data_IF_669706414818
#
_entry.id   IF_669706414818
#
_cell.length_a   1.000
_cell.length_b   1.000
_cell.length_c   1.000
_cell.angle_alpha   90.00
_cell.angle_beta   90.00
_cell.angle_gamma   90.00
#
_symmetry.space_group_name_H-M   'P 1'
#
loop_
_entity.id
_entity.type
_entity.pdbx_description
1 polymer ?
#
# COMPACT_ATOMS: atom_id res chain seq x y z
N UNK A 1 2.68 2.09 4.37
CA UNK A 1 1.65 1.02 4.31
C UNK A 1 1.42 0.01 4.12
N UNK A 2 2.71 -0.11 2.73
CA UNK A 2 3.03 -1.07 1.94
C UNK A 2 3.12 -2.44 3.24
N UNK A 3 4.22 -2.52 3.77
CA UNK A 3 4.15 -2.95 5.16
C UNK A 3 3.18 -3.59 5.54
N UNK A 4 2.00 -2.91 6.07
CA UNK A 4 1.36 -3.61 6.56
C UNK A 4 0.18 -4.55 5.63
N UNK A 5 0.68 -4.48 4.44
CA UNK A 5 -0.24 -5.18 3.54
C UNK A 5 0.41 -6.68 3.02
N UNK A 6 2.15 -6.78 3.22
CA UNK A 6 2.81 -7.73 3.28
C UNK A 6 2.86 -8.13 4.68
N UNK A 7 2.53 -7.96 6.20
CA UNK A 7 2.33 -8.47 7.22
C UNK A 7 1.25 -9.12 6.56
N UNK A 8 -0.48 -8.91 6.40
CA UNK A 8 -1.32 -9.24 6.05
C UNK A 8 -1.25 -10.48 4.90
N UNK A 9 0.08 -10.05 4.03
CA UNK A 9 -0.03 -11.59 2.74
C UNK A 9 1.07 -12.53 3.75
N UNK A 10 1.33 -12.50 4.21
CA UNK A 10 2.69 -13.68 5.07
C UNK A 10 1.32 -14.60 5.96
N UNK A 11 0.52 -13.73 6.75
CA UNK A 11 -0.75 -14.68 7.44
C UNK A 11 -1.80 -14.87 6.28
N UNK A 12 -1.45 -15.03 5.29
CA UNK A 12 -2.58 -15.21 3.81
C UNK A 12 -3.68 -14.75 4.40
N UNK A 13 -3.88 -13.45 4.45
CA UNK A 13 -4.84 -12.80 4.90
C UNK A 13 -5.39 -12.15 3.56
N UNK A 14 -6.11 -11.54 3.38
CA UNK A 14 -6.77 -10.06 2.59
C UNK A 14 -7.65 -8.81 3.07
N UNK A 15 -7.42 -7.83 3.20
CA UNK A 15 -8.07 -6.60 3.98
C UNK A 15 -9.41 -6.50 2.97
N UNK A 16 -9.22 -6.57 2.26
CA UNK A 16 -10.62 -6.57 1.53
C UNK A 16 -11.39 -4.83 0.94
N UNK A 17 -11.00 -4.11 2.51
CA UNK A 17 -11.70 -2.65 2.69
C UNK A 17 -10.52 -1.62 2.74
N UNK A 18 -9.70 -1.67 2.06
CA UNK A 18 -8.33 -1.07 1.75
C UNK A 18 -8.78 0.88 1.34
N UNK A 19 -9.45 1.20 1.82
CA UNK A 19 -9.93 2.67 2.29
C UNK A 19 -9.44 3.95 3.00
N UNK A 20 -9.44 5.41 2.17
CA UNK A 20 -8.60 6.25 3.07
C UNK A 20 -9.27 6.11 4.69
N UNK A 21 -10.66 5.98 4.81
CA UNK A 21 -11.60 6.07 6.38
C UNK A 21 -10.72 4.72 7.30
N UNK A 22 -10.37 3.80 6.55
CA UNK A 22 -9.88 2.28 7.48
C UNK A 22 -7.93 3.10 7.34
N UNK A 23 -7.30 4.06 7.08
CA UNK A 23 -5.82 4.28 7.27
C UNK A 23 -6.25 5.23 8.70
N UNK A 24 -5.39 4.61 9.50
CA UNK A 24 -5.76 5.64 11.01
C UNK A 24 -4.00 6.08 11.05
N UNK A 25 -3.67 7.23 11.94
CA UNK A 25 -3.31 8.14 12.17
C UNK A 25 -2.90 8.14 13.56
N UNK A 26 -1.86 7.54 13.82
CA UNK A 26 -0.85 7.50 15.38
C UNK A 26 0.46 8.35 15.95
N UNK A 27 0.44 9.40 15.40
CA UNK A 27 1.85 10.02 15.53
C UNK A 27 2.24 10.62 14.08
N UNK A 28 3.30 9.27 13.61
CA UNK A 28 4.17 9.69 12.66
C UNK A 28 3.45 8.58 12.14
N UNK A 29 3.07 7.40 12.70
CA UNK A 29 2.65 5.83 12.55
C UNK A 29 1.16 5.88 11.59
N UNK A 30 1.31 4.98 10.74
CA UNK A 30 -0.36 4.68 9.91
C UNK A 30 -0.23 3.23 10.45
N UNK A 31 -1.62 2.91 10.73
CA UNK A 31 -2.20 1.73 11.10
C UNK A 31 -3.24 1.13 9.76
N UNK A 32 -3.27 0.34 9.71
CA UNK A 32 -4.76 -0.13 9.17
C UNK A 32 -5.74 -0.72 9.61
N UNK A 33 -6.95 -0.06 9.99
CA UNK A 33 -8.09 -0.74 10.67
C UNK A 33 -9.39 -1.30 10.03
N UNK A 34 -10.09 -1.50 10.04
CA UNK A 34 -11.74 -2.10 9.90
C UNK A 34 -11.26 -3.53 9.34
N UNK A 35 -11.23 -5.10 9.82
CA UNK A 35 -11.07 -5.91 9.35
C UNK A 35 -12.87 -6.59 9.29
N UNK A 36 -13.33 -6.02 9.13
CA UNK A 36 -14.97 -6.52 9.20
C UNK A 36 -15.10 -7.46 7.71
N UNK A 37 -14.18 -7.26 7.34
CA UNK A 37 -14.56 -7.79 5.61
C UNK A 37 -13.19 -8.73 5.44
N UNK A 38 -12.44 -8.61 6.49
CA UNK A 38 -11.36 -9.67 6.07
C UNK A 38 -11.15 -11.15 5.62
N UNK A 39 -10.63 -11.88 4.93
CA UNK A 39 -10.47 -13.35 4.58
C UNK A 39 -9.48 -13.95 4.85
N UNK A 40 -9.31 -15.15 5.55
CA UNK A 40 -8.28 -16.01 5.62
C UNK A 40 -8.36 -16.96 3.93
N UNK A 41 -7.39 -16.97 3.29
CA UNK A 41 -7.27 -17.59 2.31
C UNK A 41 -6.32 -18.92 2.59
N UNK A 42 -6.16 -19.37 4.01
CA UNK A 42 -6.03 -21.14 4.01
C UNK A 42 -7.13 -21.32 4.54
N UNK A 43 -8.43 -21.36 4.69
CA UNK A 43 -9.39 -21.79 4.90
C UNK A 43 -10.54 -22.04 3.48
N UNK A 44 -9.50 -22.02 2.53
CA UNK A 44 -10.24 -21.93 1.07
C UNK A 44 -9.79 -23.17 0.11
N UNK A 45 -11.27 -24.36 0.07
CA UNK A 45 -10.54 -25.32 -0.75
C UNK A 45 -9.56 -25.56 -1.67
N UNK A 46 -8.83 -26.65 -2.14
CA UNK A 46 -7.56 -26.58 -2.50
C UNK A 46 -7.54 -26.68 -3.86
N UNK A 47 -8.67 -26.69 -4.56
CA UNK A 47 -8.40 -26.69 -6.07
C UNK A 47 -8.31 -25.55 -6.90
N UNK A 48 -8.03 -24.16 -6.89
CA UNK A 48 -8.27 -23.15 -7.51
C UNK A 48 -6.87 -22.23 -7.08
N UNK A 49 -6.17 -22.56 -6.32
CA UNK A 49 -5.52 -21.67 -4.92
C UNK A 49 -4.25 -21.17 -5.15
N UNK A 50 -3.33 -21.09 -6.77
CA UNK A 50 -1.94 -20.42 -6.70
C UNK A 50 -2.54 -19.20 -7.18
N UNK A 51 -3.81 -18.73 -8.82
CA UNK A 51 -3.58 -18.05 -9.17
C UNK A 51 -4.66 -17.09 -8.91
N UNK A 52 -5.75 -17.37 -7.95
CA UNK A 52 -6.77 -16.98 -7.46
C UNK A 52 -6.18 -15.82 -6.41
N UNK A 53 -4.92 -16.61 -5.48
CA UNK A 53 -4.65 -16.03 -4.27
C UNK A 53 -3.97 -14.77 -4.99
N UNK A 54 -2.88 -14.86 -6.09
CA UNK A 54 -1.47 -13.92 -6.69
C UNK A 54 -3.02 -12.57 -6.94
N UNK A 55 -3.85 -13.06 -7.49
CA UNK A 55 -4.92 -12.03 -8.23
C UNK A 55 -5.45 -11.26 -7.24
N UNK A 56 -5.36 -11.86 -5.62
CA UNK A 56 -6.44 -11.42 -4.61
C UNK A 56 -5.23 -10.54 -4.19
N UNK A 57 -4.32 -10.45 -3.77
CA UNK A 57 -3.33 -9.62 -2.83
C UNK A 57 -3.03 -8.19 -4.07
N UNK A 58 -2.97 -8.35 -5.01
CA UNK A 58 -3.01 -7.36 -6.35
C UNK A 58 -4.73 -6.12 -6.00
N UNK A 59 -5.15 -7.41 -5.46
CA UNK A 59 -6.69 -6.19 -5.26
C UNK A 59 -6.48 -5.38 -4.51
N UNK A 60 -5.74 -5.58 -3.05
CA UNK A 60 -5.54 -5.36 -2.11
C UNK A 60 -4.17 -3.63 -2.49
N UNK A 61 -3.49 -3.82 -3.22
CA UNK A 61 -2.49 -2.98 -3.76
C UNK A 61 -3.13 -1.81 -5.17
N UNK A 62 -4.73 -2.21 -5.75
CA UNK A 62 -5.00 -1.58 -6.33
C UNK A 62 -5.67 -0.45 -5.46
N UNK A 63 -6.28 -0.86 -4.66
CA UNK A 63 -7.06 -0.04 -3.65
C UNK A 63 -5.89 1.12 -2.61
N UNK A 64 -4.91 0.61 -2.24
CA UNK A 64 -3.71 1.26 -1.66
C UNK A 64 -3.51 2.14 -3.18
N UNK A 65 -3.10 1.64 -3.49
CA UNK A 65 -2.78 2.43 -4.73
C UNK A 65 -3.78 3.97 -4.97
N UNK A 66 -5.19 3.62 -5.10
CA UNK A 66 -6.01 4.69 -5.24
C UNK A 66 -6.27 5.52 -4.25
N UNK A 67 -5.94 5.31 -2.90
CA UNK A 67 -5.80 6.12 -1.55
C UNK A 67 -4.54 6.75 -1.50
N UNK A 68 -3.44 6.18 -2.16
CA UNK A 68 -2.32 6.71 -2.24
C UNK A 68 -2.69 8.25 -3.16
N UNK A 69 -3.00 8.08 -4.36
CA UNK A 69 -3.77 8.81 -5.20
C UNK A 69 -4.70 9.94 -4.67
N UNK A 70 -5.23 9.80 -4.00
CA UNK A 70 -6.24 10.97 -3.36
C UNK A 70 -5.76 11.43 -2.26
N UNK A 71 -4.74 11.24 -1.15
CA UNK A 71 -3.52 11.46 -0.96
C UNK A 71 -2.71 12.88 -1.67
N UNK A 72 -2.33 12.25 -2.44
CA UNK A 72 -1.31 12.98 -3.07
C UNK A 72 -1.95 14.28 -3.90
N UNK A 73 -3.32 13.70 -4.18
CA UNK A 73 -3.68 14.94 -5.46
C UNK A 73 -4.74 16.47 -4.26
N UNK A 74 -4.93 15.50 -2.78
CA UNK A 74 -5.20 16.75 -1.92
C UNK A 74 -4.25 17.41 -1.49
N UNK A 75 -3.07 17.01 -1.66
CA UNK A 75 -1.61 17.61 -1.14
C UNK A 75 -0.99 18.53 -2.28
N UNK A 76 -1.36 18.12 -3.37
CA UNK A 76 -1.01 19.05 -4.42
C UNK A 76 -2.21 20.34 -4.65
N UNK A 77 -3.53 19.88 -4.25
CA UNK A 77 -4.42 20.93 -4.46
C UNK A 77 -4.15 21.90 -3.51
N UNK A 78 -3.68 21.34 -2.19
CA UNK A 78 -3.23 22.02 -1.21
C UNK A 78 -2.26 22.92 -1.15
N UNK A 79 -0.95 22.56 -1.56
CA UNK A 79 -0.21 23.48 -2.04
C UNK A 79 0.81 23.06 -3.40
N UNK A 80 0.16 23.87 -4.73
CA UNK A 80 0.31 23.78 -6.48
C UNK A 80 2.15 23.83 -5.98
N UNK A 81 3.01 24.58 -5.35
CA UNK A 81 4.18 24.61 -5.52
C UNK A 81 4.46 23.36 -5.09
N UNK A 82 3.73 22.22 -4.46
CA UNK A 82 4.14 20.75 -4.30
C UNK A 82 4.65 19.90 -5.72
N UNK A 83 5.78 20.34 -6.00
CA UNK A 83 6.69 18.89 -7.16
C UNK A 83 6.36 17.72 -6.32
N UNK A 84 5.67 16.58 -7.32
CA UNK A 84 6.14 15.12 -6.53
C UNK A 84 6.82 14.51 -7.26
N UNK A 85 7.70 13.90 -6.59
CA UNK A 85 8.62 12.89 -7.11
C UNK A 85 8.23 11.67 -7.82
N UNK A 86 8.54 11.75 -9.01
CA UNK A 86 8.38 11.06 -9.97
C UNK A 86 8.04 9.39 -9.83
N UNK A 87 8.98 8.74 -8.97
CA UNK A 87 8.90 7.76 -8.32
C UNK A 87 7.86 6.97 -7.58
N UNK A 88 7.78 8.42 -6.99
CA UNK A 88 5.78 8.17 -5.98
C UNK A 88 4.77 8.13 -7.33
N UNK A 89 4.73 9.18 -8.11
CA UNK A 89 3.64 8.89 -9.09
C UNK A 89 3.91 7.38 -9.99
N UNK A 90 4.89 7.27 -10.59
CA UNK A 90 4.88 6.14 -11.54
C UNK A 90 4.57 4.74 -10.35
N UNK A 91 5.22 4.74 -9.51
CA UNK A 91 4.57 3.75 -8.00
C UNK A 91 2.94 3.39 -8.11
N UNK A 92 2.68 4.81 -8.24
CA UNK A 92 1.16 4.90 -7.79
C UNK A 92 0.23 4.76 -9.13
N UNK A 93 1.02 5.14 -10.44
CA UNK A 93 0.30 4.53 -11.59
C UNK A 93 0.51 2.81 -11.86
N UNK A 94 2.34 2.24 -11.44
CA UNK A 94 2.08 0.60 -11.32
C UNK A 94 1.03 0.10 -10.36
N UNK A 95 0.84 0.25 -9.35
CA UNK A 95 -0.49 -0.15 -8.50
C UNK A 95 -1.46 -0.15 -9.00
N UNK A 96 -1.83 0.35 -9.81
CA UNK A 96 -3.16 1.06 -10.40
C UNK A 96 -3.34 0.16 -11.65
N UNK A 97 -2.37 0.16 -12.42
CA UNK A 97 -2.46 -0.69 -13.60
C UNK A 97 -3.62 -2.19 -13.62
N UNK A 98 -4.72 -1.92 -14.82
CA UNK A 98 -5.74 -2.18 -15.08
C UNK A 98 -5.69 -3.77 -14.77
N UNK A 99 -4.64 -4.74 -15.20
CA UNK A 99 -4.28 -5.94 -14.96
C UNK A 99 -3.61 -6.87 -13.84
N UNK A 100 -4.64 -7.34 -13.31
CA UNK A 100 -3.79 -7.61 -11.55
C UNK A 100 -2.86 -8.35 -11.68
N UNK A 101 -1.76 -9.00 -12.88
CA UNK A 101 -0.89 -9.64 -13.01
C UNK A 101 0.14 -8.42 -13.37
N UNK A 102 -0.07 -7.55 -13.67
CA UNK A 102 1.23 -6.69 -13.80
C UNK A 102 1.45 -5.46 -12.90
N UNK A 103 0.16 -5.82 -12.23
CA UNK A 103 0.70 -4.80 -10.63
C UNK A 103 1.69 -4.83 -10.02
N UNK A 104 2.65 -4.17 -9.19
CA UNK A 104 3.32 -5.00 -7.89
C UNK A 104 2.88 -5.43 -6.70
N UNK A 105 3.59 -5.85 -6.66
CA UNK A 105 3.86 -6.73 -5.07
C UNK A 105 4.23 -5.23 -4.51
N UNK A 106 3.12 -6.26 -3.07
CA UNK A 106 4.02 -5.13 -1.88
C UNK A 106 5.42 -4.72 -1.64
N UNK A 107 6.23 -6.18 -1.77
CA UNK A 107 7.47 -6.10 -1.61
C UNK A 107 8.04 -5.97 -2.31
N UNK A 108 7.82 -5.72 -3.95
CA UNK A 108 8.17 -5.20 -5.44
C UNK A 108 8.64 -3.72 -4.72
N UNK A 109 7.19 -2.85 -4.46
CA UNK A 109 7.38 -1.69 -3.92
C UNK A 109 8.53 -1.29 -2.89
N UNK A 110 8.22 -1.96 -1.82
CA UNK A 110 8.94 -1.86 -0.41
C UNK A 110 11.33 -1.53 -1.21
N UNK A 111 11.32 -2.60 -2.33
CA UNK A 111 12.55 -2.63 -2.76
C UNK A 111 12.63 -1.97 -4.10
N UNK A 112 12.06 -1.31 -4.18
CA UNK A 112 12.49 0.19 -5.28
C UNK A 112 13.55 1.33 -4.76
N UNK A 113 14.62 1.20 -4.93
CA UNK A 113 15.82 2.54 -4.55
C UNK A 113 15.44 3.64 -4.43
N UNK A 114 14.66 4.40 -5.40
CA UNK A 114 14.15 5.34 -5.02
C UNK A 114 13.26 5.49 -3.90
N UNK A 115 12.12 4.63 -3.64
CA UNK A 115 11.51 4.84 -2.53
C UNK A 115 12.54 4.93 -0.95
N UNK A 116 13.47 3.84 -1.05
CA UNK A 116 14.56 3.81 0.20
C UNK A 116 14.67 4.79 0.28
N UNK A 117 15.56 5.22 -0.43
CA UNK A 117 16.17 6.53 -0.51
C UNK A 117 15.20 7.81 -0.11
N UNK A 118 13.84 8.10 -0.88
CA UNK A 118 13.09 9.05 -0.17
C UNK A 118 12.54 8.48 1.51
N UNK A 119 12.40 7.27 2.22
CA UNK A 119 12.42 6.87 3.44
C UNK A 119 14.01 7.38 4.23
N UNK A 120 14.82 7.30 3.82
CA UNK A 120 15.88 7.51 3.93
C UNK A 120 16.20 9.35 4.47
N UNK A 121 15.69 10.27 3.50
CA UNK A 121 15.34 11.43 3.19
C UNK A 121 15.07 11.79 4.27
N UNK A 122 13.34 11.42 4.34
CA UNK A 122 12.48 11.56 5.33
C UNK A 122 12.67 10.77 7.02
N UNK A 123 13.20 10.30 7.31
CA UNK A 123 14.21 9.52 8.59
C UNK A 123 15.26 10.33 9.17
N UNK A 124 15.90 10.70 8.34
CA UNK A 124 16.66 11.64 8.62
C UNK A 124 16.85 13.12 8.88
N UNK A 125 15.60 13.16 8.66
CA UNK A 125 14.73 14.79 8.79
C UNK A 125 13.56 15.29 10.33
N UNK A 126 13.60 13.85 10.63
CA UNK A 126 12.24 13.47 11.65
C UNK A 126 12.86 13.21 12.78
N UNK A 127 13.12 14.16 13.90
CA UNK A 127 13.51 13.69 15.22
C UNK A 127 12.98 12.39 15.68
N UNK A 128 13.83 11.46 15.82
CA UNK A 128 13.41 9.86 16.43
C UNK A 128 11.86 9.94 17.69
N UNK A 129 10.84 9.50 16.98
CA UNK A 129 9.68 9.42 18.10
C UNK A 129 10.49 8.01 18.87
N UNK A 130 11.12 8.36 20.59
CA UNK A 130 10.77 7.34 21.52
C UNK A 130 9.54 6.42 21.39
N UNK A 131 9.22 5.39 21.47
CA UNK A 131 8.15 4.50 21.52
C UNK A 131 8.03 4.56 23.37
#
# INVERSE_FOLDING_TARGET
MCQAIVHLNSKQVLHRDISSGNILLQGTCFKLGDFDLMSDLTLKTQRTRRRRRLRLHRYDILCLGDVMAKIVLNATTANPLLEMCDALTNTIEWMRLPEPADRPSPQDILDLPELREAEIRLTCRLPYCSE
#
